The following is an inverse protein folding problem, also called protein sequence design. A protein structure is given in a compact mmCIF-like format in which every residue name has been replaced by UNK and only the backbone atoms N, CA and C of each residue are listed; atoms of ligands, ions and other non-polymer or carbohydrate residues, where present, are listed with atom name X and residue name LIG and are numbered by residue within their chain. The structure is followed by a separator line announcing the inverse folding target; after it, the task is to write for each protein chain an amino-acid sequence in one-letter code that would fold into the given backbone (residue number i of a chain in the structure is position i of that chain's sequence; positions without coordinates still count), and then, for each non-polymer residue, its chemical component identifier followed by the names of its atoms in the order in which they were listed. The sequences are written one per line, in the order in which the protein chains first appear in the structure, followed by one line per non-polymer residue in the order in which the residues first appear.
data_IF_344258448481
#
_entry.id   IF_344258448481
#
_cell.length_a   1.000
_cell.length_b   1.000
_cell.length_c   1.000
_cell.angle_alpha   90.00
_cell.angle_beta   90.00
_cell.angle_gamma   90.00
#
_symmetry.space_group_name_H-M   'P 1'
#
loop_
_entity.id
_entity.type
_entity.pdbx_description
1 polymer ?
#
# COMPACT_ATOMS: atom_id res chain seq x y z
N UNK A 1 -6.25 25.03 2.54
CA UNK A 1 -5.89 23.54 1.73
C UNK A 1 -5.44 22.60 3.01
N UNK A 2 -6.45 21.48 3.04
CA UNK A 2 -5.79 20.98 4.31
C UNK A 2 -4.64 19.79 3.20
N UNK A 3 -4.11 19.52 1.96
CA UNK A 3 -3.44 19.51 1.69
C UNK A 3 -1.77 20.18 1.77
N UNK A 4 -1.86 21.47 2.26
CA UNK A 4 -1.05 22.32 2.83
C UNK A 4 -0.51 22.55 4.61
N UNK A 5 -1.51 21.47 5.06
CA UNK A 5 -1.18 21.06 6.62
C UNK A 5 0.42 20.59 6.82
N UNK A 6 1.60 20.33 6.13
CA UNK A 6 2.79 19.58 5.92
C UNK A 6 3.67 20.31 5.29
N UNK A 7 4.31 21.11 5.28
CA UNK A 7 5.68 21.24 4.73
C UNK A 7 6.33 19.99 4.91
N UNK A 8 7.02 19.56 3.35
CA UNK A 8 7.82 18.32 2.64
C UNK A 8 9.10 17.94 3.92
N UNK A 9 10.08 19.33 4.14
CA UNK A 9 10.80 19.66 5.08
C UNK A 9 10.28 18.73 6.51
N UNK A 10 9.34 19.06 6.78
CA UNK A 10 8.97 19.00 8.40
C UNK A 10 8.39 17.01 8.79
N UNK A 11 8.32 16.43 7.39
CA UNK A 11 7.80 15.20 7.55
C UNK A 11 9.40 14.37 7.40
N UNK A 12 10.65 14.62 6.97
CA UNK A 12 11.68 14.05 6.92
C UNK A 12 12.58 13.61 7.95
N UNK A 13 12.06 15.42 9.14
CA UNK A 13 13.13 15.61 9.76
C UNK A 13 12.51 14.33 11.31
N UNK A 14 11.04 13.98 11.22
CA UNK A 14 10.22 13.20 11.80
C UNK A 14 9.52 12.46 11.22
N UNK A 15 9.89 11.35 10.59
CA UNK A 15 9.17 10.46 9.66
C UNK A 15 7.87 9.57 10.16
N UNK A 16 7.89 9.28 11.51
CA UNK A 16 6.69 8.57 12.19
C UNK A 16 5.81 10.16 12.37
N UNK A 17 5.59 11.21 12.46
CA UNK A 17 4.79 12.17 11.93
C UNK A 17 3.99 12.16 10.96
N UNK A 18 4.22 11.04 10.03
CA UNK A 18 3.70 10.35 9.05
C UNK A 18 2.48 9.75 8.88
N UNK A 19 1.94 9.26 10.51
CA UNK A 19 1.43 8.23 10.93
C UNK A 19 0.18 8.93 11.31
N UNK A 20 0.10 9.95 12.13
CA UNK A 20 -0.89 10.80 12.76
C UNK A 20 -1.59 11.63 11.29
N UNK A 21 -0.63 11.38 9.76
CA UNK A 21 -0.80 12.49 8.42
C UNK A 21 -1.98 11.51 8.06
N UNK A 22 -1.32 10.53 7.82
CA UNK A 22 -2.03 9.12 7.31
C UNK A 22 -3.71 8.99 7.77
N UNK A 23 -3.32 8.39 9.36
CA UNK A 23 -4.63 8.78 9.91
C UNK A 23 -5.88 9.69 10.22
N UNK A 24 -5.43 10.92 9.55
CA UNK A 24 -5.94 12.31 9.48
C UNK A 24 -6.44 11.96 8.25
N UNK A 25 -6.20 11.49 6.40
CA UNK A 25 -6.49 11.76 5.60
C UNK A 25 -7.11 10.62 5.07
N UNK A 26 -7.19 9.77 5.71
CA UNK A 26 -7.54 7.94 5.41
C UNK A 26 -9.59 8.32 6.26
N UNK A 27 -9.15 9.35 7.40
CA UNK A 27 -10.49 9.23 8.46
C UNK A 27 -10.96 10.29 7.57
N UNK A 28 -10.51 10.87 6.84
CA UNK A 28 -11.48 12.00 6.15
C UNK A 28 -11.89 11.64 5.02
N UNK A 29 -11.61 11.14 3.82
CA UNK A 29 -11.84 10.43 3.04
C UNK A 29 -13.13 9.22 3.02
N UNK A 30 -13.00 8.81 3.94
CA UNK A 30 -14.12 7.99 4.55
C UNK A 30 -15.69 8.38 4.86
N UNK A 31 -14.78 9.27 5.66
CA UNK A 31 -16.01 10.06 6.67
C UNK A 31 -16.96 11.35 5.12
N UNK A 32 -16.01 11.85 4.23
CA UNK A 32 -16.61 12.35 2.93
C UNK A 32 -17.52 11.45 2.40
N UNK A 33 -16.84 10.62 1.97
CA UNK A 33 -17.32 9.82 0.97
C UNK A 33 -18.64 9.32 1.79
N UNK A 34 -18.93 8.58 3.32
CA UNK A 34 -19.97 7.96 3.73
C UNK A 34 -21.11 9.54 4.03
N UNK A 35 -20.90 10.34 4.32
CA UNK A 35 -21.62 11.68 4.29
C UNK A 35 -22.21 11.75 3.45
N UNK A 36 -21.55 11.83 2.00
CA UNK A 36 -22.01 12.63 1.02
C UNK A 36 -22.72 11.78 0.04
N UNK A 37 -22.06 10.41 -0.12
CA UNK A 37 -22.49 9.53 -1.24
C UNK A 37 -23.23 8.27 -0.83
N UNK A 38 -23.48 7.70 0.53
CA UNK A 38 -23.58 6.65 1.05
C UNK A 38 -25.32 6.49 1.00
N UNK A 39 -26.46 7.42 0.70
CA UNK A 39 -27.75 7.60 0.31
C UNK A 39 -28.10 7.99 -1.11
N UNK A 40 -26.53 7.75 -1.52
CA UNK A 40 -26.80 8.09 -3.50
C UNK A 40 -26.92 6.60 -4.22
N UNK A 41 -28.11 6.94 -4.85
CA UNK A 41 -28.98 5.76 -6.05
C UNK A 41 -27.58 5.10 -6.69
N UNK A 42 -26.70 6.07 -7.14
CA UNK A 42 -25.76 5.60 -7.85
C UNK A 42 -24.46 5.53 -7.43
N UNK A 43 -23.59 6.55 -6.56
CA UNK A 43 -22.63 6.76 -6.07
C UNK A 43 -22.13 5.46 -4.80
N UNK A 44 -23.43 5.46 -4.42
CA UNK A 44 -23.08 4.77 -3.45
C UNK A 44 -22.61 2.67 -3.40
N UNK A 45 -22.60 2.70 -5.02
CA UNK A 45 -22.26 1.15 -5.60
C UNK A 45 -20.28 1.59 -5.60
N UNK A 46 -19.86 2.80 -5.76
CA UNK A 46 -18.81 2.84 -5.64
C UNK A 46 -17.86 3.41 -4.31
N UNK A 47 -18.27 3.60 -3.28
CA UNK A 47 -17.66 3.97 -1.95
C UNK A 47 -16.28 3.54 -2.34
N UNK A 48 -15.84 2.70 -2.16
CA UNK A 48 -14.87 2.11 -2.30
C UNK A 48 -13.47 2.69 -2.83
N UNK A 49 -13.95 2.78 -4.26
CA UNK A 49 -13.02 3.19 -5.13
C UNK A 49 -13.21 5.32 -4.97
N UNK A 50 -14.08 5.70 -4.96
CA UNK A 50 -14.16 7.14 -3.97
C UNK A 50 -13.07 7.49 -2.93
N UNK A 51 -13.53 6.69 -2.00
CA UNK A 51 -12.35 6.51 -0.75
C UNK A 51 -10.83 6.89 -1.07
N UNK A 52 -10.84 5.86 -2.06
CA UNK A 52 -9.24 5.61 -2.23
C UNK A 52 -8.85 6.91 -2.85
N UNK A 53 -9.66 7.72 -3.94
CA UNK A 53 -9.79 8.89 -4.85
C UNK A 53 -9.75 9.94 -3.99
N UNK A 54 -10.13 10.09 -2.94
CA UNK A 54 -10.13 10.97 -1.66
C UNK A 54 -8.81 10.96 -1.63
N UNK A 55 -8.27 9.70 -0.79
CA UNK A 55 -7.42 9.71 0.02
C UNK A 55 -6.32 10.06 -0.96
N UNK A 56 -5.98 9.74 -2.61
CA UNK A 56 -5.00 9.90 -3.58
C UNK A 56 -5.15 11.19 -3.74
N UNK A 57 -6.13 12.27 -3.78
CA UNK A 57 -6.12 13.54 -3.54
C UNK A 57 -5.60 14.31 -2.77
N UNK A 58 -6.03 14.17 -1.48
CA UNK A 58 -5.02 14.44 -0.21
C UNK A 58 -3.39 14.56 0.07
N UNK A 59 -3.38 13.10 -0.35
CA UNK A 59 -1.52 12.54 -0.23
C UNK A 59 -0.61 13.25 -1.33
N UNK A 60 -1.29 13.49 -2.77
CA UNK A 60 -0.68 13.37 -4.42
C UNK A 60 0.13 14.86 -3.96
N UNK A 61 -0.02 16.37 -2.77
CA UNK A 61 0.94 17.34 -3.18
C UNK A 61 2.22 16.78 -2.02
N UNK A 62 2.03 16.56 -1.02
CA UNK A 62 3.37 15.52 -0.38
C UNK A 62 3.91 14.92 -1.04
N UNK A 63 3.70 13.62 -1.25
CA UNK A 63 4.41 12.66 -2.26
C UNK A 63 4.69 13.37 -3.62
N UNK A 64 4.19 13.85 -4.15
CA UNK A 64 4.82 14.67 -5.01
C UNK A 64 6.19 15.47 -5.00
N UNK A 65 5.83 16.57 -3.96
CA UNK A 65 6.66 17.64 -3.25
C UNK A 65 8.09 16.55 -2.81
N UNK A 66 8.24 15.41 -2.30
CA UNK A 66 9.21 14.20 -1.73
C UNK A 66 9.52 14.01 -2.57
N UNK A 67 9.05 13.11 -3.81
CA UNK A 67 9.40 12.52 -4.77
C UNK A 67 10.78 13.41 -5.83
N UNK A 68 10.49 14.97 -5.84
CA UNK A 68 10.79 15.99 -6.92
C UNK A 68 11.77 16.62 -5.71
N UNK A 69 12.03 16.24 -4.58
CA UNK A 69 13.46 16.47 -4.03
C UNK A 69 14.18 15.24 -3.97
N UNK A 70 13.69 13.80 -3.69
CA UNK A 70 14.73 12.70 -3.60
C UNK A 70 15.28 12.76 -5.17
N UNK A 71 14.58 13.45 -6.30
CA UNK A 71 15.10 12.78 -6.98
C UNK A 71 16.81 14.20 -7.38
N UNK A 72 16.28 15.56 -6.65
CA UNK A 72 17.74 16.28 -6.57
C UNK A 72 18.82 15.89 -6.00
N UNK A 73 18.56 15.33 -4.85
CA UNK A 73 19.87 14.37 -3.71
C UNK A 73 19.90 13.43 -4.57
N UNK A 74 19.23 12.01 -5.77
CA UNK A 74 20.20 11.17 -6.18
C UNK A 74 21.31 11.70 -7.42
N UNK A 75 20.62 12.75 -7.57
CA UNK A 75 21.79 13.30 -8.82
C UNK A 75 23.00 13.53 -8.60
N UNK A 76 23.34 13.55 -6.89
CA UNK A 76 25.07 13.86 -6.30
C UNK A 76 25.01 12.56 -5.55
N UNK A 77 24.59 11.38 -5.77
CA UNK A 77 25.28 10.10 -4.88
C UNK A 77 25.12 9.30 -6.05
N UNK A 78 26.30 8.13 -5.30
CA UNK A 78 26.50 7.16 -6.19
C UNK A 78 26.70 5.48 -5.12
N UNK A 79 26.25 4.83 -5.74
CA UNK A 79 26.72 3.38 -4.91
C UNK A 79 25.69 2.89 -3.87
N UNK A 80 25.51 1.66 -3.66
CA UNK A 80 24.11 1.09 -2.88
C UNK A 80 24.07 1.68 -1.70
N UNK A 81 25.21 1.57 -0.15
CA UNK A 81 25.05 2.61 0.40
C UNK A 81 24.30 3.65 1.28
N UNK A 82 25.12 4.48 -0.27
CA UNK A 82 24.37 6.15 0.09
C UNK A 82 23.08 6.01 -0.85
N UNK A 83 23.41 5.18 -1.84
CA UNK A 83 21.10 5.56 -2.38
C UNK A 83 20.45 5.22 -1.12
N UNK A 84 21.20 3.80 -0.67
CA UNK A 84 19.43 3.48 0.53
C UNK A 84 19.97 4.51 1.76
N UNK A 85 20.98 5.28 2.22
CA UNK A 85 20.95 6.16 3.17
C UNK A 85 20.04 7.33 3.15
N UNK A 86 20.62 8.10 1.53
CA UNK A 86 19.60 9.29 1.21
C UNK A 86 18.45 8.89 1.73
N UNK A 87 18.02 7.80 0.81
CA UNK A 87 16.08 7.68 0.41
C UNK A 87 15.51 7.17 1.67
N UNK A 88 16.45 6.29 2.68
CA UNK A 88 15.45 5.62 3.70
C UNK A 88 14.89 6.43 4.86
N UNK A 89 14.83 7.78 4.29
CA UNK A 89 13.87 8.51 5.54
C UNK A 89 12.50 8.86 4.96
N UNK A 90 12.84 9.07 3.43
CA UNK A 90 11.51 9.18 2.90
C UNK A 90 10.67 7.78 2.85
N UNK A 91 11.52 6.82 2.41
CA UNK A 91 10.65 4.99 2.84
C UNK A 91 9.96 5.01 4.42
N UNK A 92 10.68 5.89 5.38
CA UNK A 92 10.09 5.85 6.37
C UNK A 92 8.80 6.12 6.85
N UNK A 93 9.27 7.98 6.41
CA UNK A 93 7.92 8.47 6.08
C UNK A 93 6.67 8.12 5.75
N UNK A 94 6.79 7.33 4.58
CA UNK A 94 6.03 6.45 3.46
C UNK A 94 5.33 5.12 4.35
N UNK A 95 6.40 4.73 4.98
CA UNK A 95 5.73 3.16 5.98
C UNK A 95 4.86 3.85 6.83
N UNK A 96 5.29 5.09 7.39
CA UNK A 96 4.40 5.29 8.95
C UNK A 96 3.00 6.06 8.19
N UNK A 97 2.85 6.61 6.97
CA UNK A 97 1.41 7.41 5.96
C UNK A 97 1.06 5.95 6.04
N UNK A 98 1.30 5.05 5.50
CA UNK A 98 0.29 3.73 4.84
C UNK A 98 -0.11 3.02 6.71
N UNK A 99 0.74 3.14 7.00
CA UNK A 99 0.32 2.33 8.53
C UNK A 99 -0.74 3.24 8.95
N UNK A 100 -1.11 5.15 8.78
CA UNK A 100 -2.02 5.37 9.17
C UNK A 100 -3.39 5.02 8.79
N UNK A 101 -3.14 4.73 7.08
CA UNK A 101 -4.49 4.69 6.23
C UNK A 101 -4.61 3.15 6.85
N UNK A 102 -3.88 2.05 6.76
CA UNK A 102 -4.19 0.45 7.45
C UNK A 102 -5.39 0.76 8.22
N UNK A 103 -4.54 1.71 9.44
CA UNK A 103 -5.66 1.71 10.97
C UNK A 103 -6.96 2.55 10.78
N UNK A 104 -6.59 3.34 10.28
CA UNK A 104 -7.97 4.41 10.00
C UNK A 104 -8.86 3.58 9.03
N UNK A 105 -8.61 3.11 7.70
CA UNK A 105 -9.26 2.30 7.08
C UNK A 105 -9.89 1.23 7.86
N UNK A 106 -9.28 0.27 8.69
CA UNK A 106 -10.10 -0.54 9.31
C UNK A 106 -10.75 0.08 10.67
N UNK A 107 -10.42 0.58 11.18
CA UNK A 107 -11.35 1.56 12.04
C UNK A 107 -12.77 1.67 11.93
N UNK A 108 -12.76 2.80 10.49
CA UNK A 108 -14.33 3.18 10.30
C UNK A 108 -15.14 2.30 9.17
N UNK A 109 -14.22 1.00 8.56
CA UNK A 109 -14.96 0.32 8.23
C UNK A 109 -15.64 -0.85 8.77
N UNK A 110 -15.39 -0.83 10.14
CA UNK A 110 -16.04 -2.05 10.91
C UNK A 110 -17.03 -0.91 11.76
N UNK A 111 -16.31 0.25 12.61
CA UNK A 111 -17.42 1.18 12.96
C UNK A 111 -18.58 1.75 12.03
N UNK A 112 -18.38 1.96 11.19
CA UNK A 112 -19.62 2.12 10.30
C UNK A 112 -20.62 1.35 9.63
N UNK A 113 -19.94 -0.31 9.63
CA UNK A 113 -21.04 -1.09 9.62
C UNK A 113 -21.45 -1.24 8.15
N UNK A 114 -20.75 -0.55 7.17
CA UNK A 114 -21.35 -0.24 5.84
C UNK A 114 -21.10 -1.38 5.29
N UNK A 115 -21.20 -2.41 4.31
CA UNK A 115 -21.00 -3.53 3.64
C UNK A 115 -20.27 -2.55 1.94
N UNK A 116 -21.09 -1.47 2.10
CA UNK A 116 -20.41 -0.97 0.61
C UNK A 116 -19.31 0.17 0.58
N UNK A 117 -18.79 0.02 1.52
CA UNK A 117 -17.52 1.19 1.72
C UNK A 117 -16.42 0.53 1.34
N UNK A 118 -16.19 -0.48 0.78
CA UNK A 118 -15.28 -1.30 0.69
C UNK A 118 -15.15 -2.92 -0.24
N UNK A 119 -16.55 -2.22 -0.94
CA UNK A 119 -16.66 -3.63 -1.77
C UNK A 119 -15.94 -4.33 -2.66
N UNK A 120 -15.52 -3.11 -3.70
CA UNK A 120 -14.74 -3.85 -4.73
C UNK A 120 -13.41 -4.19 -4.41
N UNK A 121 -12.41 -4.02 -2.72
CA UNK A 121 -11.55 -3.98 -2.21
C UNK A 121 -11.47 -5.65 -1.52
N UNK A 122 -12.91 -5.90 -0.95
CA UNK A 122 -13.36 -7.28 -0.54
C UNK A 122 -13.51 -8.20 -1.48
N UNK A 123 -13.24 -7.92 -3.01
CA UNK A 123 -13.49 -8.52 -4.18
C UNK A 123 -11.98 -9.15 -4.75
N UNK A 124 -11.08 -7.58 -4.50
CA UNK A 124 -9.69 -8.13 -4.74
C UNK A 124 -9.35 -9.02 -3.15
N UNK A 125 -9.52 -8.76 -1.96
CA UNK A 125 -9.22 -9.62 -1.28
C UNK A 125 -9.32 -10.98 -1.46
N UNK A 126 -10.47 -11.43 -2.15
CA UNK A 126 -11.24 -12.68 -2.67
C UNK A 126 -10.50 -13.48 -3.55
N UNK A 127 -10.32 -12.34 -4.94
CA UNK A 127 -9.35 -12.72 -6.22
C UNK A 127 -8.18 -13.10 -5.87
N UNK A 128 -7.41 -12.45 -4.48
CA UNK A 128 -5.89 -13.30 -3.94
C UNK A 128 -6.11 -14.72 -3.35
N UNK A 129 -6.96 -14.74 -2.27
CA UNK A 129 -7.37 -15.57 -1.22
C UNK A 129 -8.23 -17.04 -1.86
N UNK A 130 -8.88 -16.65 -2.66
CA UNK A 130 -10.02 -17.96 -3.33
C UNK A 130 -9.42 -18.47 -4.52
N UNK A 131 -9.82 -19.67 -4.71
CA UNK A 131 -9.96 -20.17 -5.87
C UNK A 131 -11.54 -20.33 -6.34
N UNK A 132 -12.56 -20.06 -5.80
CA UNK A 132 -13.67 -19.85 -6.35
C UNK A 132 -13.89 -18.54 -6.44
N UNK A 133 -15.67 -18.68 -6.77
CA UNK A 133 -16.01 -17.58 -7.19
C UNK A 133 -15.72 -16.28 -6.17
N UNK A 134 -15.90 -15.04 -7.25
CA UNK A 134 -15.69 -14.25 -6.40
C UNK A 134 -16.53 -13.23 -5.72
N UNK A 135 -17.83 -13.43 -5.92
CA UNK A 135 -19.24 -13.35 -5.47
C UNK A 135 -19.77 -14.19 -4.12
N UNK A 136 -19.21 -15.48 -4.18
CA UNK A 136 -19.63 -16.78 -3.16
C UNK A 136 -18.42 -16.19 -1.85
N UNK A 137 -17.19 -15.91 -2.13
CA UNK A 137 -16.66 -15.17 -1.36
C UNK A 137 -16.76 -14.25 -0.76
N UNK A 138 -17.11 -13.10 -1.37
CA UNK A 138 -17.61 -11.51 -1.49
C UNK A 138 -19.11 -12.13 -0.18
N UNK A 139 -20.07 -12.57 -0.53
CA UNK A 139 -21.41 -12.95 0.22
C UNK A 139 -20.87 -13.39 1.94
N UNK A 140 -19.68 -14.52 1.45
CA UNK A 140 -19.37 -15.01 2.50
C UNK A 140 -18.53 -14.39 4.01
N UNK A 141 -17.70 -13.54 3.15
CA UNK A 141 -16.83 -12.85 4.14
C UNK A 141 -17.09 -11.16 4.12
N UNK A 142 -18.31 -11.03 3.42
CA UNK A 142 -18.89 -9.30 3.81
C UNK A 142 -19.43 -8.99 4.80
N UNK A 143 -19.30 -7.57 5.61
CA UNK A 143 -20.04 -7.38 6.54
C UNK A 143 -21.45 -8.42 7.03
N UNK A 144 -21.59 -9.15 7.52
CA UNK A 144 -22.97 -9.87 8.19
C UNK A 144 -22.97 -11.18 7.28
N UNK A 145 -22.06 -11.78 6.97
CA UNK A 145 -21.82 -13.12 6.49
C UNK A 145 -21.40 -14.30 7.35
N UNK A 146 -21.89 -15.38 6.63
CA UNK A 146 -22.71 -16.27 8.02
C UNK A 146 -21.19 -17.03 8.05
N UNK A 147 -19.89 -16.85 7.59
CA UNK A 147 -18.95 -17.59 8.09
C UNK A 147 -18.02 -16.67 8.20
N UNK A 148 -17.22 -16.11 9.56
CA UNK A 148 -15.88 -15.40 9.89
C UNK A 148 -14.76 -15.88 9.99
N UNK A 149 -15.02 -17.06 9.15
CA UNK A 149 -13.99 -18.42 9.20
C UNK A 149 -12.54 -18.04 8.86
N UNK A 150 -11.50 -18.09 9.63
CA UNK A 150 -9.85 -18.14 9.42
C UNK A 150 -9.93 -18.45 7.94
N UNK A 151 -9.60 -17.45 6.50
CA UNK A 151 -9.04 -18.16 5.36
C UNK A 151 -7.83 -18.18 6.08
N UNK A 152 -7.66 -19.65 6.12
CA UNK A 152 -6.11 -19.66 6.01
C UNK A 152 -6.07 -20.29 4.57
N UNK A 153 -5.38 -19.13 3.82
CA UNK A 153 -5.54 -19.32 2.37
C UNK A 153 -4.97 -20.70 2.12
N UNK A 154 -5.73 -21.28 1.07
CA UNK A 154 -5.81 -22.47 1.11
C UNK A 154 -4.47 -23.45 1.82
N UNK A 155 -4.81 -24.09 2.32
CA UNK A 155 -3.65 -24.98 2.59
C UNK A 155 -4.27 -26.30 1.79
N UNK A 156 -3.66 -25.71 0.71
CA UNK A 156 -3.15 -27.19 -0.44
C UNK A 156 -2.18 -27.24 0.08
N UNK A 157 -2.19 -28.63 1.03
CA UNK A 157 -1.18 -29.92 1.64
C UNK A 157 -0.82 -30.62 1.09
N UNK A 158 -1.30 -30.21 -0.43
CA UNK A 158 -0.65 -30.85 -1.73
C UNK A 158 0.59 -30.48 -2.49
N UNK A 159 1.11 -29.13 -2.32
CA UNK A 159 2.15 -28.27 -3.02
C UNK A 159 2.80 -27.97 -2.05
N UNK A 160 4.31 -28.27 -2.59
CA UNK A 160 5.27 -27.71 -1.50
C UNK A 160 5.26 -26.25 -1.58
N UNK A 161 5.51 -26.11 -0.21
CA UNK A 161 5.81 -24.40 0.06
C UNK A 161 6.33 -23.39 -0.64
N UNK A 162 7.22 -23.75 -1.11
CA UNK A 162 8.30 -23.20 -2.06
C UNK A 162 7.02 -22.72 -3.55
N UNK A 163 6.20 -23.71 -3.96
CA UNK A 163 5.03 -22.92 -5.29
C UNK A 163 4.07 -22.22 -4.51
N UNK A 164 3.91 -22.22 -3.35
CA UNK A 164 2.72 -20.52 -2.51
C UNK A 164 3.94 -19.58 -2.69
N UNK A 165 5.22 -19.75 -2.15
CA UNK A 165 6.10 -18.57 -2.17
C UNK A 165 6.06 -17.89 -3.51
N UNK A 166 6.19 -18.76 -4.81
CA UNK A 166 6.32 -18.56 -5.51
C UNK A 166 4.67 -17.80 -6.38
N UNK A 167 3.70 -18.17 -5.92
CA UNK A 167 2.16 -17.58 -6.04
C UNK A 167 2.33 -16.11 -5.83
N UNK A 168 2.72 -16.43 -4.73
CA UNK A 168 2.73 -14.98 -3.70
C UNK A 168 3.24 -14.14 -4.49
N UNK A 169 5.13 -14.41 -4.82
CA UNK A 169 5.64 -13.09 -5.07
C UNK A 169 5.45 -12.66 -6.35
N UNK A 170 4.69 -13.49 -7.08
CA UNK A 170 3.89 -13.52 -8.76
C UNK A 170 3.35 -12.07 -8.80
N UNK A 171 2.25 -12.30 -7.88
CA UNK A 171 0.98 -11.40 -7.45
C UNK A 171 1.66 -10.33 -7.47
N UNK A 172 2.69 -10.20 -6.25
CA UNK A 172 3.65 -9.11 -5.63
C UNK A 172 4.44 -8.30 -6.58
N UNK A 173 4.86 -9.28 -7.51
CA UNK A 173 6.20 -8.28 -8.75
C UNK A 173 4.72 -7.80 -9.46
N UNK A 174 3.77 -8.34 -9.94
CA UNK A 174 2.82 -7.44 -10.63
C UNK A 174 2.34 -6.12 -9.79
N UNK A 175 1.92 -5.82 -8.80
CA UNK A 175 2.05 -4.79 -8.11
C UNK A 175 3.40 -3.98 -8.18
N UNK A 176 4.36 -4.50 -7.94
CA UNK A 176 5.65 -3.42 -8.21
C UNK A 176 5.88 -3.08 -9.30
N UNK A 177 5.68 -3.75 -10.75
CA UNK A 177 5.78 -3.19 -11.90
C UNK A 177 4.74 -2.45 -11.88
N UNK A 178 3.47 -2.49 -11.37
CA UNK A 178 1.78 -1.50 -11.55
C UNK A 178 2.36 -0.29 -11.13
N UNK A 179 3.16 -0.15 -9.93
CA UNK A 179 3.76 0.70 -8.97
C UNK A 179 4.69 1.25 -9.94
N UNK A 180 5.83 0.34 -10.78
CA UNK A 180 6.84 1.35 -11.59
C UNK A 180 6.33 2.34 -12.65
N UNK A 181 5.41 1.38 -13.09
CA UNK A 181 5.01 2.61 -14.15
C UNK A 181 3.88 3.08 -14.02
N UNK A 182 2.77 3.74 -13.01
CA UNK A 182 1.97 4.21 -12.58
C UNK A 182 3.23 5.41 -11.49
N UNK A 183 4.20 5.33 -11.19
CA UNK A 183 5.19 6.19 -10.75
C UNK A 183 5.90 6.84 -11.73
N UNK A 184 6.11 6.24 -12.87
CA UNK A 184 6.61 7.00 -13.88
C UNK A 184 5.92 7.64 -14.77
N UNK A 185 4.84 7.68 -14.67
CA UNK A 185 3.93 8.08 -15.80
C UNK A 185 3.51 9.30 -15.40
N UNK A 186 3.13 9.53 -13.55
CA UNK A 186 2.43 10.15 -12.82
C UNK A 186 3.01 11.14 -12.01
N UNK A 187 4.72 10.43 -11.23
CA UNK A 187 5.28 11.13 -10.65
C UNK A 187 4.96 10.71 -9.77
N UNK A 188 3.84 11.01 -8.41
CA UNK A 188 3.16 10.29 -7.12
C UNK A 188 1.52 9.03 -7.47
N UNK A 189 1.44 9.32 -8.23
CA UNK A 189 0.70 8.38 -9.08
C UNK A 189 0.50 6.89 -8.36
N UNK A 190 1.67 6.49 -7.86
CA UNK A 190 1.81 5.08 -6.97
C UNK A 190 0.88 5.58 -5.91
N UNK A 191 0.67 6.32 -5.35
CA UNK A 191 -0.28 6.70 -4.31
C UNK A 191 -1.59 5.87 -4.10
N UNK A 192 -2.00 5.81 -5.80
CA UNK A 192 -3.24 5.24 -5.74
C UNK A 192 -2.93 3.35 -5.56
N UNK A 193 -2.26 2.95 -6.23
CA UNK A 193 -2.04 1.64 -5.40
C UNK A 193 -1.51 1.39 -4.36
N UNK A 194 -1.08 2.15 -3.70
CA UNK A 194 -0.77 2.37 -2.14
C UNK A 194 -1.52 2.20 -0.89
N UNK A 195 -2.62 3.37 -1.31
CA UNK A 195 -3.93 3.42 -0.90
C UNK A 195 -5.07 2.67 -1.21
N UNK A 196 -4.88 1.78 -2.52
CA UNK A 196 -5.75 0.68 -2.99
C UNK A 196 -5.35 -0.55 -1.70
N UNK A 197 -4.14 -0.76 -2.10
CA UNK A 197 -3.36 -1.75 -1.05
C UNK A 197 -3.94 -1.76 0.26
N UNK A 198 -3.91 -0.38 1.16
CA UNK A 198 -4.48 -0.56 2.23
C UNK A 198 -5.80 -0.44 2.37
N UNK A 199 -6.40 -0.39 1.85
CA UNK A 199 -7.76 -0.31 1.99
C UNK A 199 -8.08 -2.23 2.08
N UNK A 200 -7.59 -2.50 1.02
CA UNK A 200 -7.45 -4.39 0.93
C UNK A 200 -7.13 -5.27 2.32
N UNK A 201 -5.73 -4.42 2.67
CA UNK A 201 -5.45 -5.32 3.91
C UNK A 201 -6.66 -4.50 5.25
N UNK A 202 -7.23 -3.53 5.17
CA UNK A 202 -8.31 -3.37 5.77
C UNK A 202 -9.34 -3.84 6.31
N UNK A 203 -9.62 -4.29 5.00
CA UNK A 203 -10.93 -5.44 4.37
C UNK A 203 -10.35 -7.17 5.33
N UNK A 204 -9.63 -7.25 4.56
CA UNK A 204 -8.75 -8.89 5.39
C UNK A 204 -8.00 -8.82 6.72
N UNK A 205 -8.34 -7.57 7.37
CA UNK A 205 -8.23 -7.26 8.77
C UNK A 205 -9.46 -7.38 9.72
N UNK A 206 -10.50 -6.75 8.81
CA UNK A 206 -11.96 -6.76 9.04
C UNK A 206 -12.44 -8.28 9.15
N UNK A 207 -12.06 -8.95 8.21
CA UNK A 207 -12.53 -10.68 8.15
C UNK A 207 -12.40 -11.33 9.14
N UNK A 208 -10.98 -11.31 9.37
CA UNK A 208 -10.08 -11.97 10.34
C UNK A 208 -10.66 -11.67 11.83
N UNK A 209 -10.80 -10.81 12.13
CA UNK A 209 -11.57 -9.77 13.44
C UNK A 209 -12.84 -10.18 13.32
N UNK A 210 -13.09 -10.70 12.38
CA UNK A 210 -15.55 -10.77 12.75
C UNK A 210 -15.26 -9.30 12.60
N UNK A 211 -14.89 -8.59 12.13
CA UNK A 211 -15.90 -6.80 12.15
C UNK A 211 -15.85 -6.46 13.84
N UNK A 212 -14.60 -6.80 14.86
CA UNK A 212 -14.92 -6.18 15.68
C UNK A 212 -13.38 -5.67 15.62
N UNK A 213 -13.38 -4.05 16.00
CA UNK A 213 -12.94 -2.92 16.58
C UNK A 213 -11.90 -3.09 17.73
N UNK A 214 -11.68 -4.17 18.97
CA UNK A 214 -10.91 -4.78 19.64
C UNK A 214 -10.77 -5.75 18.98
N UNK A 215 -10.82 -6.57 17.73
CA UNK A 215 -9.53 -7.47 17.44
C UNK A 215 -8.54 -6.45 16.41
N UNK A 216 -8.75 -5.26 15.72
CA UNK A 216 -8.36 -4.53 14.76
C UNK A 216 -6.44 -4.83 15.68
N UNK A 217 -5.98 -4.16 16.52
CA UNK A 217 -4.64 -4.64 17.03
C UNK A 217 -4.02 -6.69 16.73
N UNK A 218 -4.77 -7.48 16.48
CA UNK A 218 -4.36 -8.48 16.76
C UNK A 218 -4.17 -8.70 14.76
N UNK A 219 -5.47 -8.23 13.90
CA UNK A 219 -5.37 -8.50 12.77
C UNK A 219 -4.29 -7.37 12.44
N UNK A 220 -3.76 -6.39 12.40
CA UNK A 220 -2.91 -5.52 12.05
C UNK A 220 -1.76 -6.82 12.63
N UNK A 221 -1.48 -6.99 13.77
CA UNK A 221 -0.22 -7.86 13.74
C UNK A 221 0.08 -8.80 12.55
N UNK A 222 -1.09 -9.50 12.47
CA UNK A 222 -1.32 -10.99 11.49
C UNK A 222 -0.82 -9.86 10.18
N UNK A 223 -1.02 -9.20 9.49
CA UNK A 223 -0.69 -9.00 8.28
C UNK A 223 0.22 -7.88 8.22
N UNK A 224 0.90 -7.58 8.90
CA UNK A 224 1.97 -6.54 9.11
C UNK A 224 3.01 -7.23 9.54
N UNK A 225 3.05 -7.98 9.31
CA UNK A 225 4.34 -8.92 9.41
C UNK A 225 5.05 -9.29 8.26
N UNK A 226 4.31 -9.40 7.40
CA UNK A 226 4.80 -9.85 5.99
C UNK A 226 4.49 -8.17 4.83
N UNK A 227 3.27 -7.55 5.62
CA UNK A 227 2.80 -6.71 4.66
C UNK A 227 3.89 -5.19 5.22
N UNK A 228 4.57 -4.89 5.76
CA UNK A 228 5.29 -4.41 6.24
C UNK A 228 6.87 -4.04 4.84
N UNK A 229 7.36 -5.47 4.77
CA UNK A 229 8.08 -5.28 4.00
C UNK A 229 7.49 -5.74 2.58
N UNK A 230 6.49 -5.89 2.43
CA UNK A 230 6.19 -6.04 0.49
C UNK A 230 5.43 -4.32 1.00
N UNK A 231 5.11 -3.51 1.53
CA UNK A 231 4.29 -2.28 1.16
C UNK A 231 6.01 -1.40 1.22
N UNK A 232 7.42 -1.65 1.99
CA UNK A 232 8.49 -1.34 1.29
C UNK A 232 9.11 -1.77 0.25
N UNK A 233 9.07 -2.34 -0.53
CA UNK A 233 9.10 -2.89 -1.50
C UNK A 233 8.40 -2.27 -2.66
N UNK A 234 7.19 -1.79 -2.92
CA UNK A 234 6.24 -1.00 -3.39
C UNK A 234 6.60 0.51 -3.04
N UNK A 235 7.27 1.25 -1.77
CA UNK A 235 7.63 2.16 -1.79
C UNK A 235 8.86 2.71 -2.52
N UNK A 236 9.66 1.53 -2.19
CA UNK A 236 10.98 2.29 -2.78
C UNK A 236 10.63 1.96 -4.79
N UNK A 237 9.97 1.18 -5.02
CA UNK A 237 9.62 0.81 -6.52
C UNK A 237 9.23 2.29 -6.93
N UNK A 238 8.08 2.60 -6.39
CA UNK A 238 7.30 4.25 -6.39
C UNK A 238 8.69 5.49 -6.24
N UNK A 239 9.26 4.79 -5.32
CA UNK A 239 10.48 6.33 -5.71
C UNK A 239 11.31 6.29 -6.81
N UNK A 240 11.85 5.07 -6.82
CA UNK A 240 12.69 4.71 -8.36
C UNK A 240 11.88 5.52 -9.84
N UNK A 241 10.85 4.78 -9.30
CA UNK A 241 9.83 5.26 -11.03
C UNK A 241 9.94 7.03 -10.56
N UNK A 242 9.35 7.15 -9.55
CA UNK A 242 8.88 8.65 -9.73
C UNK A 242 10.38 9.80 -9.89
N UNK A 243 11.96 9.24 -8.90
CA UNK A 243 12.97 9.90 -9.50
C UNK A 243 13.40 9.58 -10.88
N UNK A 244 12.79 8.54 -11.53
CA UNK A 244 13.59 8.12 -12.92
C UNK A 244 12.42 8.88 -13.87
N UNK A 245 11.50 9.12 -13.67
CA UNK A 245 10.24 9.92 -14.32
C UNK A 245 10.79 11.60 -14.80
N UNK A 246 10.82 12.33 -13.37
CA UNK A 246 11.45 13.16 -12.98
C UNK A 246 12.67 13.55 -14.01
N UNK A 247 13.64 12.93 -13.48
CA UNK A 247 14.87 13.13 -14.62
C UNK A 247 15.13 13.50 -16.16
N UNK A 248 13.98 12.33 -16.79
CA UNK A 248 13.53 11.94 -17.89
C UNK A 248 12.95 13.51 -18.29
N UNK A 249 11.99 13.99 -17.54
CA UNK A 249 11.29 15.22 -18.04
C UNK A 249 12.16 16.34 -17.74
N UNK A 250 13.15 16.36 -16.50
CA UNK A 250 13.85 17.48 -17.10
C UNK A 250 15.24 17.77 -17.79
N UNK A 251 15.82 16.95 -17.73
CA UNK A 251 17.27 16.47 -18.25
C UNK A 251 17.07 15.87 -19.78
N UNK A 252 16.08 14.84 -20.51
CA UNK A 252 16.06 13.63 -21.65
C UNK A 252 17.40 12.98 -20.90
N UNK A 253 17.29 12.06 -22.14
CA UNK A 253 18.49 10.78 -22.02
C UNK A 253 19.93 11.00 -22.03
N UNK A 254 20.29 12.19 -21.42
CA UNK A 254 21.83 12.65 -21.90
C UNK A 254 22.41 12.80 -20.27
N UNK A 255 23.84 12.91 -20.35
CA UNK A 255 24.73 13.56 -19.55
C UNK A 255 25.03 11.80 -18.40
N UNK A 256 26.45 12.21 -17.41
CA UNK A 256 27.03 11.79 -16.32
C UNK A 256 25.50 11.84 -15.81
N UNK A 257 24.61 12.57 -15.13
CA UNK A 257 23.93 12.51 -13.82
C UNK A 257 22.83 11.43 -14.75
N UNK A 258 22.15 11.50 -15.57
CA UNK A 258 21.34 11.31 -16.01
C UNK A 258 21.64 9.56 -16.09
N UNK A 259 22.92 8.84 -16.49
CA UNK A 259 23.94 7.73 -16.17
C UNK A 259 23.44 7.35 -14.50
N UNK A 260 23.95 8.29 -13.89
CA UNK A 260 24.10 7.99 -12.46
C UNK A 260 22.70 7.67 -11.62
N UNK A 261 21.86 8.36 -12.14
CA UNK A 261 20.18 8.54 -12.04
C UNK A 261 19.72 7.06 -12.02
N UNK A 262 19.95 6.39 -13.76
CA UNK A 262 19.96 5.24 -14.14
C UNK A 262 20.84 4.36 -12.84
N UNK A 263 21.71 3.77 -12.71
CA UNK A 263 22.29 3.20 -11.78
C UNK A 263 22.10 3.26 -10.09
N UNK A 264 21.69 4.19 -9.71
CA UNK A 264 20.63 4.41 -8.37
C UNK A 264 19.11 3.55 -8.57
N UNK A 265 18.49 3.90 -9.87
CA UNK A 265 17.03 3.31 -10.06
C UNK A 265 17.16 2.23 -10.45
N UNK A 266 17.87 1.59 -10.63
CA UNK A 266 18.76 -0.22 -10.62
C UNK A 266 18.70 -0.91 -9.46
N UNK A 267 19.69 -0.35 -8.92
CA UNK A 267 19.96 -0.40 -6.92
C UNK A 267 18.41 -0.65 -6.16
N UNK A 268 18.04 0.25 -6.45
CA UNK A 268 16.60 0.47 -5.52
C UNK A 268 15.57 -0.54 -6.14
N UNK A 269 15.14 -0.60 -7.19
CA UNK A 269 14.72 -2.00 -7.90
C UNK A 269 15.16 -2.92 -7.30
N UNK A 270 15.96 -3.61 -7.61
CA UNK A 270 16.76 -4.64 -6.69
C UNK A 270 17.38 -4.74 -5.44
N UNK A 271 16.61 -3.73 -4.64
CA UNK A 271 16.26 -3.55 -3.21
C UNK A 271 15.32 -4.10 -3.13
N UNK A 272 14.02 -3.60 -3.75
CA UNK A 272 12.65 -4.04 -3.19
C UNK A 272 12.69 -4.85 -3.82
N UNK A 273 12.87 -5.65 -5.21
CA UNK A 273 12.77 -7.29 -5.54
C UNK A 273 13.42 -7.77 -4.10
N UNK A 274 14.84 -8.09 -3.85
CA UNK A 274 15.06 -8.64 -3.00
C UNK A 274 13.88 -8.48 -1.14
N UNK A 275 13.36 -7.45 -0.80
CA UNK A 275 12.67 -7.46 0.12
C UNK A 275 11.61 -8.22 0.01
N UNK A 276 11.00 -7.88 -1.36
CA UNK A 276 9.59 -8.72 -2.04
C UNK A 276 9.66 -10.22 -1.53
N UNK A 277 10.76 -10.73 -1.81
CA UNK A 277 11.04 -12.03 -1.75
C UNK A 277 11.07 -12.41 0.25
N UNK A 278 11.98 -11.85 0.70
CA UNK A 278 11.87 -12.01 2.23
C UNK A 278 10.52 -11.95 2.18
N UNK A 279 9.16 -10.96 1.95
CA UNK A 279 8.19 -10.67 2.42
C UNK A 279 7.32 -12.11 2.29
N UNK A 280 7.39 -13.06 0.87
CA UNK A 280 6.59 -13.91 0.37
C UNK A 280 7.09 -15.35 1.12
N UNK A 281 8.56 -15.18 1.82
CA UNK A 281 9.27 -15.78 2.62
C UNK A 281 8.49 -15.88 4.10
N UNK A 282 8.18 -14.83 4.69
CA UNK A 282 7.47 -14.27 6.09
C UNK A 282 6.14 -14.38 5.77
N UNK A 283 5.25 -14.59 5.02
CA UNK A 283 3.90 -14.59 4.72
C UNK A 283 4.04 -16.20 4.79
N UNK A 284 4.74 -17.08 3.62
CA UNK A 284 4.18 -18.54 4.25
C UNK A 284 4.66 -19.36 5.34
N UNK A 285 5.74 -18.69 5.66
CA UNK A 285 6.98 -20.01 6.65
C UNK A 285 6.16 -19.09 8.16
N UNK A 286 6.63 -17.67 7.94
CA UNK A 286 6.70 -17.23 9.77
C UNK A 286 4.78 -16.80 9.91
N UNK A 287 3.80 -16.20 9.38
CA UNK A 287 2.74 -15.58 9.60
C UNK A 287 2.09 -17.10 10.59
N UNK A 288 1.66 -17.82 9.30
CA UNK A 288 1.56 -19.10 10.22
C UNK A 288 1.59 -19.67 11.32
N UNK A 289 2.90 -19.86 11.64
CA UNK A 289 3.48 -20.47 12.49
C UNK A 289 2.40 -19.24 14.00
N UNK A 290 2.55 -18.06 13.99
CA UNK A 290 1.91 -17.13 14.94
C UNK A 290 0.78 -16.80 15.05
N UNK A 291 0.06 -17.11 13.64
CA UNK A 291 -1.52 -16.38 13.69
C UNK A 291 -2.30 -17.52 13.04
N UNK A 292 -1.54 -18.42 12.74
CA UNK A 292 -2.62 -20.27 12.05
C UNK A 292 -3.26 -21.06 12.83
#
# INVERSE_FOLDING_TARGET
MLEMLIRPRAAEKRPWKMFFIGLVYASLSVLLVHWFFASDAVLSKFLGLIVVVFCVMFSLPFMYGMIKREEKEDEEIEGFFEVWKTHSDVIYGFIWLFLGFVIAFSFWSIFLGNSGIFNAQLQTYCMINSEGSIEDCASKYGLGGQDGGIITGNIAVGNSGLWRVLSILENNVYVMIFTLIFSLIFGAGAIFVLAWNATVIAQAIGIFTKYRVAGIPMGLGRYMIHGLPEITAYFITALAGGIFGVEIIRRGFKGKKFSRVIGNVIILLFIALIILVVAAVMEVYFTPILFG
#
